data_IF_456332820160
#
_entry.id   IF_456332820160
#
_cell.length_a   1.000
_cell.length_b   1.000
_cell.length_c   1.000
_cell.angle_alpha   90.00
_cell.angle_beta   90.00
_cell.angle_gamma   90.00
#
_symmetry.space_group_name_H-M   'P 1'
#
loop_
_entity.id
_entity.type
_entity.pdbx_description
1 polymer ?
#
# COMPACT_ATOMS: atom_id res chain seq x y z
N UNK A 1 18.35 1.45 -23.80
CA UNK A 1 17.60 2.14 -22.72
C UNK A 1 18.00 1.68 -21.59
N UNK A 2 18.74 1.65 -20.53
CA UNK A 2 19.44 0.99 -19.26
C UNK A 2 18.28 0.36 -18.50
N UNK A 3 18.18 -0.63 -17.79
CA UNK A 3 16.99 -1.20 -16.32
C UNK A 3 17.07 0.09 -15.54
N UNK A 4 16.31 0.34 -15.00
CA UNK A 4 16.23 1.09 -13.58
C UNK A 4 16.97 0.12 -12.50
N UNK A 5 17.18 -1.27 -12.43
CA UNK A 5 18.06 -1.89 -11.32
C UNK A 5 19.43 -1.95 -11.88
N UNK A 6 19.39 -1.75 -13.46
CA UNK A 6 21.60 -1.34 -13.24
C UNK A 6 21.37 -0.36 -13.19
N UNK A 7 20.90 0.83 -13.31
CA UNK A 7 21.25 1.69 -13.09
C UNK A 7 21.53 2.01 -11.91
N UNK A 8 20.60 1.94 -10.85
CA UNK A 8 20.47 2.14 -9.62
C UNK A 8 21.32 0.48 -8.48
N UNK A 9 22.12 -0.01 -9.06
CA UNK A 9 22.89 -1.16 -8.59
C UNK A 9 24.27 -0.55 -9.28
N UNK A 10 24.31 0.57 -10.31
CA UNK A 10 26.01 0.73 -10.68
C UNK A 10 26.24 -0.41 -11.21
N UNK A 11 25.34 -1.34 -11.95
CA UNK A 11 26.01 -1.79 -13.12
C UNK A 11 26.41 -3.53 -12.17
N UNK A 12 26.01 -4.03 -10.84
CA UNK A 12 25.35 -5.01 -10.13
C UNK A 12 25.20 -6.06 -10.94
N UNK A 13 23.55 -5.59 -11.22
CA UNK A 13 22.35 -7.03 -11.54
C UNK A 13 22.25 -5.99 -13.13
N UNK A 14 21.89 -7.13 -14.19
CA UNK A 14 21.76 -6.57 -14.95
C UNK A 14 19.87 -6.89 -15.63
N UNK A 15 19.39 -7.14 -14.49
CA UNK A 15 17.68 -7.64 -14.35
C UNK A 15 17.09 -7.55 -12.90
N UNK A 16 16.36 -7.50 -12.34
CA UNK A 16 15.24 -7.74 -11.47
C UNK A 16 15.31 -8.89 -11.00
N UNK A 17 15.30 -10.08 -12.05
CA UNK A 17 16.01 -11.60 -11.94
C UNK A 17 16.94 -11.74 -10.87
N UNK A 18 18.29 -11.46 -11.49
CA UNK A 18 19.36 -11.81 -10.88
C UNK A 18 18.98 -10.84 -9.60
N UNK A 19 18.37 -10.24 -9.20
CA UNK A 19 18.58 -9.07 -7.58
C UNK A 19 17.49 -10.16 -6.94
N UNK A 20 17.05 -10.36 -7.44
CA UNK A 20 16.01 -11.73 -6.31
C UNK A 20 16.39 -13.08 -6.45
N UNK A 21 17.44 -13.36 -7.29
CA UNK A 21 18.25 -14.47 -7.27
C UNK A 21 19.48 -14.39 -5.80
N UNK A 22 19.50 -13.53 -5.55
CA UNK A 22 20.43 -13.21 -4.40
C UNK A 22 19.65 -13.66 -2.81
N UNK A 23 20.89 -14.08 -1.66
CA UNK A 23 19.42 -14.27 -0.46
C UNK A 23 19.25 -12.48 -0.37
N UNK A 24 18.61 -12.51 0.96
CA UNK A 24 18.78 -10.95 0.92
C UNK A 24 19.49 -10.76 1.93
N UNK A 25 20.17 -9.51 1.55
CA UNK A 25 21.25 -8.54 2.42
C UNK A 25 21.16 -7.23 3.13
N UNK A 26 22.12 -6.89 3.20
CA UNK A 26 21.92 -5.20 3.76
C UNK A 26 22.08 -4.45 2.99
N UNK A 27 23.28 -5.14 2.23
CA UNK A 27 23.49 -4.21 0.69
C UNK A 27 22.43 -4.54 -0.37
N UNK A 28 21.56 -5.60 -0.80
CA UNK A 28 20.72 -5.56 -1.82
C UNK A 28 19.27 -5.12 -1.02
N UNK A 29 18.72 -5.31 -0.14
CA UNK A 29 17.70 -5.52 0.55
C UNK A 29 16.89 -3.88 0.58
N UNK A 30 17.75 -2.97 0.05
CA UNK A 30 16.92 -1.43 -0.29
C UNK A 30 16.69 -1.31 -1.22
N UNK A 31 17.52 -2.16 -2.36
CA UNK A 31 16.92 -2.22 -3.89
C UNK A 31 15.78 -3.10 -4.28
N UNK A 32 16.14 -4.40 -3.06
CA UNK A 32 14.79 -4.88 -4.11
C UNK A 32 13.38 -4.63 -3.23
N UNK A 33 13.37 -3.69 -2.06
CA UNK A 33 11.89 -3.05 -1.50
C UNK A 33 12.02 -2.08 -2.52
N UNK A 34 12.71 -1.47 -3.50
CA UNK A 34 12.39 -0.02 -4.03
C UNK A 34 11.71 -1.30 -5.52
N UNK A 35 12.44 -2.14 -5.86
CA UNK A 35 11.77 -2.36 -6.99
C UNK A 35 10.41 -3.16 -7.12
N UNK A 36 10.06 -4.02 -5.80
CA UNK A 36 9.10 -4.46 -5.04
C UNK A 36 7.74 -3.60 -5.26
N UNK A 37 7.93 -2.43 -4.92
CA UNK A 37 7.12 -1.10 -4.71
C UNK A 37 7.01 -0.61 -5.83
N UNK A 38 7.95 -0.28 -6.86
CA UNK A 38 7.39 0.38 -8.41
C UNK A 38 6.68 -1.00 -8.88
N UNK A 39 6.74 -2.26 -8.90
CA UNK A 39 6.00 -2.90 -9.39
C UNK A 39 4.77 -3.22 -8.76
N UNK A 40 4.45 -2.99 -7.30
CA UNK A 40 3.35 -2.87 -6.92
C UNK A 40 2.45 -1.98 -7.36
N UNK A 41 2.85 -0.63 -7.88
CA UNK A 41 2.04 0.99 -8.14
C UNK A 41 1.92 0.56 -9.54
N UNK A 42 3.08 0.04 -10.26
CA UNK A 42 2.88 -0.63 -11.73
C UNK A 42 1.36 -0.90 -11.59
N UNK A 43 1.50 -2.21 -11.19
CA UNK A 43 0.22 -2.86 -11.24
C UNK A 43 -1.29 -2.70 -11.52
N UNK A 44 -1.09 -1.53 -9.76
CA UNK A 44 -2.08 -0.84 -9.93
C UNK A 44 -2.53 -0.03 -10.35
N UNK A 45 -1.51 0.74 -10.94
CA UNK A 45 -2.00 2.58 -12.18
C UNK A 45 -3.26 2.06 -13.03
N UNK A 46 -3.61 0.90 -13.43
CA UNK A 46 -4.87 0.64 -14.34
C UNK A 46 -5.79 0.81 -13.72
N UNK A 47 -6.02 0.58 -12.73
CA UNK A 47 -7.37 1.23 -11.53
C UNK A 47 -7.44 2.35 -10.46
N UNK A 48 -6.19 2.91 -10.71
CA UNK A 48 -6.64 4.07 -10.11
C UNK A 48 -5.56 4.62 -10.36
N UNK A 49 -5.91 6.09 -11.63
CA UNK A 49 -4.53 6.42 -12.32
C UNK A 49 -4.47 7.95 -11.64
N UNK A 50 -5.17 8.37 -11.08
CA UNK A 50 -4.63 9.73 -10.05
C UNK A 50 -3.98 9.86 -9.11
N UNK A 51 -4.54 9.15 -8.02
CA UNK A 51 -3.22 8.62 -7.16
C UNK A 51 -2.13 7.99 -7.49
N UNK A 52 -2.51 6.65 -7.61
CA UNK A 52 -1.32 5.74 -7.78
C UNK A 52 -0.18 6.17 -8.36
N UNK A 53 -0.24 7.10 -9.55
CA UNK A 53 0.35 8.09 -10.56
C UNK A 53 1.47 8.44 -9.83
N UNK A 54 0.62 9.54 -8.86
CA UNK A 54 1.46 10.38 -8.09
C UNK A 54 2.72 9.82 -7.55
N UNK A 55 1.98 8.60 -6.97
CA UNK A 55 2.79 7.86 -5.75
C UNK A 55 4.00 7.50 -6.77
N UNK A 56 3.60 6.63 -7.95
CA UNK A 56 4.79 6.61 -8.93
C UNK A 56 5.60 7.13 -9.36
N UNK A 57 5.45 8.49 -9.53
CA UNK A 57 6.16 9.10 -10.26
C UNK A 57 6.81 9.99 -8.93
N UNK A 58 6.46 10.11 -7.55
CA UNK A 58 7.42 10.68 -6.83
C UNK A 58 8.29 9.08 -6.13
N UNK A 59 8.11 8.26 -6.65
CA UNK A 59 8.98 7.16 -5.75
C UNK A 59 10.16 7.16 -7.53
N UNK A 60 9.75 7.14 -8.40
CA UNK A 60 11.02 7.43 -9.57
C UNK A 60 11.57 8.44 -9.32
N UNK A 61 11.04 9.60 -9.09
CA UNK A 61 12.08 10.87 -8.85
C UNK A 61 12.67 10.62 -7.11
N UNK A 62 12.03 10.15 -6.45
CA UNK A 62 12.95 10.04 -5.60
C UNK A 62 14.08 9.28 -5.43
N UNK A 63 13.98 7.62 -6.16
CA UNK A 63 14.68 6.52 -6.22
C UNK A 63 16.06 7.61 -7.40
N UNK A 64 15.83 8.56 -8.50
CA UNK A 64 17.02 9.34 -9.06
C UNK A 64 17.69 10.22 -8.33
N UNK A 65 16.80 10.89 -7.22
CA UNK A 65 17.27 11.76 -6.45
C UNK A 65 17.89 12.03 -4.73
N UNK A 66 17.55 10.68 -4.46
CA UNK A 66 18.02 10.47 -2.91
C UNK A 66 19.59 10.79 -2.48
N UNK A 67 19.95 10.84 -3.26
CA UNK A 67 21.42 10.86 -3.10
C UNK A 67 22.06 12.31 -2.75
N UNK A 68 20.98 13.54 -2.84
CA UNK A 68 21.00 14.69 -2.83
C UNK A 68 20.56 15.32 -1.28
N UNK A 69 21.48 15.85 -1.02
CA UNK A 69 21.34 16.48 0.61
C UNK A 69 20.41 17.07 0.65
N UNK A 70 19.59 18.18 -0.04
CA UNK A 70 18.93 18.83 -0.09
C UNK A 70 17.17 18.47 -0.99
N UNK A 71 17.45 16.98 -0.87
CA UNK A 71 15.91 16.13 -1.94
C UNK A 71 14.89 15.67 -0.60
N UNK A 72 13.93 16.71 -0.57
CA UNK A 72 12.61 16.08 0.03
C UNK A 72 12.00 14.81 -0.85
N UNK A 73 11.91 13.66 0.04
CA UNK A 73 11.62 12.49 -0.10
C UNK A 73 9.99 12.58 -0.28
N UNK A 74 9.27 12.29 -0.98
CA UNK A 74 8.08 11.68 -1.47
C UNK A 74 7.29 10.77 -0.54
N UNK A 75 5.73 11.17 -0.31
CA UNK A 75 5.02 9.80 0.34
C UNK A 75 4.94 8.60 -0.86
N UNK A 76 5.52 8.59 -1.95
CA UNK A 76 5.95 7.38 -2.74
C UNK A 76 6.75 6.33 -2.23
N UNK A 77 8.10 7.09 -1.63
CA UNK A 77 9.36 6.47 -0.79
C UNK A 77 8.55 5.47 0.77
N UNK A 78 7.54 5.82 0.87
CA UNK A 78 6.88 5.20 2.57
C UNK A 78 6.97 3.79 1.62
N UNK A 79 6.21 3.42 0.62
CA UNK A 79 5.91 1.99 0.33
C UNK A 79 7.23 1.29 -0.09
N UNK A 80 8.21 1.91 -0.30
CA UNK A 80 9.51 1.52 -0.53
C UNK A 80 10.37 1.23 0.71
N UNK A 81 10.08 1.99 1.75
CA UNK A 81 10.54 1.76 3.21
C UNK A 81 9.63 0.33 3.31
N UNK A 82 8.23 0.68 3.60
CA UNK A 82 7.59 -0.63 3.99
C UNK A 82 7.77 -1.91 3.03
N UNK A 83 8.56 -1.73 2.03
CA UNK A 83 8.75 -3.03 1.10
C UNK A 83 10.21 -3.40 2.29
N UNK A 84 10.92 -2.86 2.36
CA UNK A 84 12.72 -2.79 2.74
C UNK A 84 12.01 -3.64 4.04
N UNK A 85 11.29 -2.53 5.01
CA UNK A 85 11.38 -3.04 6.57
C UNK A 85 10.72 -4.68 6.57
N UNK A 86 9.75 -5.17 5.98
CA UNK A 86 9.32 -6.36 5.17
C UNK A 86 10.10 -7.63 5.27
N UNK A 87 10.79 -7.13 4.12
CA UNK A 87 12.02 -7.89 3.45
C UNK A 87 13.27 -7.94 4.19
N UNK A 88 13.44 -7.36 5.25
CA UNK A 88 14.87 -7.20 6.49
C UNK A 88 14.62 -8.27 7.18
N UNK A 89 13.48 -8.55 8.04
CA UNK A 89 13.03 -9.69 8.64
C UNK A 89 13.39 -10.66 8.38
N UNK A 90 13.44 -10.90 6.74
CA UNK A 90 13.92 -12.20 5.82
C UNK A 90 15.72 -12.51 5.43
N UNK A 91 16.17 -11.27 6.70
CA UNK A 91 17.44 -11.48 5.93
C UNK A 91 18.41 -12.98 6.19
N UNK A 92 19.34 -13.21 4.94
CA UNK A 92 20.07 -14.72 4.75
C UNK A 92 18.87 -15.55 3.80
N UNK A 93 17.66 -15.34 3.81
CA UNK A 93 16.73 -16.07 2.98
C UNK A 93 16.50 -15.40 1.70
N UNK A 94 15.99 -16.53 1.16
CA UNK A 94 15.73 -15.77 -0.79
C UNK A 94 14.46 -15.51 -0.70
N UNK A 95 14.10 -14.18 -1.46
CA UNK A 95 12.44 -13.83 -1.64
C UNK A 95 11.99 -14.93 -1.95
N UNK A 96 12.19 -15.45 -2.70
CA UNK A 96 11.33 -16.93 -3.40
C UNK A 96 11.07 -18.18 -2.43
N UNK A 97 11.48 -17.91 -1.07
CA UNK A 97 11.32 -19.08 0.09
C UNK A 97 10.16 -18.86 0.64
N UNK A 98 9.67 -20.01 1.27
CA UNK A 98 8.09 -20.13 1.42
C UNK A 98 7.81 -18.88 2.55
N UNK A 99 6.92 -18.18 2.56
CA UNK A 99 6.80 -17.45 4.09
C UNK A 99 5.86 -17.97 4.94
N UNK A 100 4.61 -19.00 4.18
CA UNK A 100 3.72 -19.90 5.08
C UNK A 100 2.43 -19.92 4.62
N UNK A 101 1.53 -20.60 4.72
CA UNK A 101 -0.09 -20.67 4.41
C UNK A 101 -0.81 -19.29 4.05
N UNK A 102 -1.48 -19.41 3.22
CA UNK A 102 -2.03 -18.27 2.96
C UNK A 102 -4.07 -18.73 3.31
N UNK A 103 -5.10 -17.68 4.00
CA UNK A 103 -6.23 -18.37 4.11
C UNK A 103 -6.64 -19.60 3.68
N UNK A 104 -6.35 -19.29 2.34
CA UNK A 104 -6.62 -20.54 1.75
C UNK A 104 -5.65 -22.50 0.96
N UNK A 105 -5.13 -21.92 2.53
CA UNK A 105 -3.81 -23.08 2.77
C UNK A 105 -3.06 -22.98 1.51
N UNK A 106 -2.74 -22.19 0.63
CA UNK A 106 -1.74 -21.97 -0.90
C UNK A 106 -0.59 -21.61 -0.19
N UNK A 107 0.73 -22.21 -0.21
CA UNK A 107 1.46 -21.44 0.12
C UNK A 107 2.18 -20.79 -0.79
N UNK A 108 2.92 -19.27 0.17
CA UNK A 108 3.08 -18.02 -0.82
C UNK A 108 4.44 -17.73 -0.46
N UNK A 109 5.45 -17.11 -1.44
CA UNK A 109 6.73 -16.76 -1.28
C UNK A 109 6.83 -15.57 -0.46
N UNK A 110 7.71 -15.23 -0.12
CA UNK A 110 8.16 -14.14 0.96
C UNK A 110 7.86 -13.10 0.07
N UNK A 111 8.70 -13.36 -1.16
CA UNK A 111 8.18 -11.81 -2.46
C UNK A 111 6.79 -11.56 -2.12
N UNK A 112 5.72 -12.62 -2.53
CA UNK A 112 4.21 -12.73 -2.27
C UNK A 112 3.53 -12.06 -1.47
N UNK A 113 4.47 -12.19 0.10
CA UNK A 113 3.68 -11.91 1.03
C UNK A 113 4.19 -10.30 1.01
N UNK A 114 5.35 -9.92 1.06
CA UNK A 114 6.34 -8.62 0.71
C UNK A 114 4.66 -7.90 -0.17
N UNK A 115 4.60 -8.28 -1.08
CA UNK A 115 3.58 -7.71 -2.37
C UNK A 115 1.94 -7.18 -1.52
N UNK A 116 1.81 -8.12 -1.06
CA UNK A 116 -0.12 -8.15 -0.36
C UNK A 116 0.29 -6.88 0.76
N UNK A 117 1.74 -7.47 1.17
CA UNK A 117 1.96 -6.09 2.48
C UNK A 117 1.75 -4.54 1.89
N UNK A 118 2.57 -4.36 1.13
CA UNK A 118 2.51 -3.10 0.19
C UNK A 118 0.93 -2.90 -0.45
N UNK A 119 0.37 -3.57 -0.90
CA UNK A 119 -1.22 -3.57 -1.68
C UNK A 119 -1.95 -3.31 -0.35
N UNK A 120 -2.09 -3.81 0.57
CA UNK A 120 -2.72 -3.34 2.34
C UNK A 120 -2.68 -1.75 2.33
N UNK A 121 -1.65 -1.42 2.49
CA UNK A 121 -1.32 -0.08 2.96
C UNK A 121 -1.47 0.65 1.73
N UNK A 122 -1.52 0.60 0.52
CA UNK A 122 -2.19 1.15 -0.80
C UNK A 122 -3.48 1.34 -0.70
N UNK A 123 -4.19 0.01 -0.09
CA UNK A 123 -5.82 -0.06 -0.10
C UNK A 123 -6.05 0.77 1.21
N UNK A 124 -5.18 0.86 2.01
CA UNK A 124 -5.86 1.73 3.27
C UNK A 124 -5.58 3.27 2.90
N UNK A 125 -4.77 3.46 2.47
CA UNK A 125 -4.24 4.47 2.10
C UNK A 125 -5.61 5.14 0.93
N UNK A 126 -5.76 4.56 0.04
CA UNK A 126 -6.87 5.04 -1.27
C UNK A 126 -8.27 4.73 -0.41
N UNK A 127 -8.59 4.14 0.92
CA UNK A 127 -9.81 4.19 1.37
C UNK A 127 -10.13 5.78 2.39
N UNK A 128 -8.86 5.33 2.98
CA UNK A 128 -8.66 6.96 3.74
C UNK A 128 -8.87 8.33 2.87
N UNK A 129 -8.35 8.48 1.67
CA UNK A 129 -8.51 9.40 0.75
C UNK A 129 -10.04 9.24 0.34
N UNK A 130 -10.90 7.93 -0.40
CA UNK A 130 -12.27 8.26 -0.28
C UNK A 130 -13.10 8.43 0.61
N UNK A 131 -12.61 8.27 2.12
CA UNK A 131 -13.32 8.60 3.06
C UNK A 131 -13.07 10.32 3.22
N UNK A 132 -11.92 10.66 3.46
CA UNK A 132 -11.83 12.43 3.35
C UNK A 132 -12.50 13.35 2.24
N UNK A 133 -12.36 12.43 1.39
CA UNK A 133 -13.16 13.10 -0.23
C UNK A 133 -15.10 13.31 0.09
N UNK A 134 -15.51 12.17 1.04
CA UNK A 134 -16.81 12.51 1.23
C UNK A 134 -16.95 13.29 2.32
N UNK A 135 -16.26 13.33 3.45
CA UNK A 135 -16.89 14.50 4.32
C UNK A 135 -16.39 16.01 3.75
N UNK A 136 -15.42 16.14 2.40
CA UNK A 136 -15.45 16.91 1.81
C UNK A 136 -16.64 17.92 1.34
N UNK A 137 -17.90 17.19 0.95
CA UNK A 137 -18.99 17.82 0.22
C UNK A 137 -20.17 18.52 1.01
N UNK A 138 -19.91 19.46 1.15
CA UNK A 138 -21.03 20.60 1.27
C UNK A 138 -22.15 20.27 2.61
N UNK A 139 -21.52 19.68 3.29
CA UNK A 139 -22.82 19.48 4.50
C UNK A 139 -22.69 20.77 5.22
N UNK A 140 -23.56 21.91 4.94
CA UNK A 140 -23.85 22.85 5.59
C UNK A 140 -24.27 22.53 7.01
N UNK A 141 -24.50 22.61 8.11
CA UNK A 141 -24.25 21.39 9.51
C UNK A 141 -25.97 21.17 10.01
N UNK A 142 -26.54 21.41 8.98
CA UNK A 142 -28.18 22.15 9.18
C UNK A 142 -28.61 21.04 8.12
N UNK A 143 -28.34 20.40 7.37
CA UNK A 143 -28.91 19.60 6.69
C UNK A 143 -28.00 17.88 6.66
N UNK A 144 -27.53 17.49 8.09
CA UNK A 144 -27.88 16.12 8.29
C UNK A 144 -29.13 15.92 9.31
N UNK A 145 -29.88 15.20 8.93
CA UNK A 145 -30.73 15.00 9.72
C UNK A 145 -30.26 14.55 10.73
N UNK A 146 -30.71 15.08 11.80
CA UNK A 146 -29.97 14.19 13.60
C UNK A 146 -30.49 13.37 13.39
N UNK A 147 -29.30 11.92 13.84
CA UNK A 147 -30.31 10.50 13.81
C UNK A 147 -31.12 10.32 14.30
N UNK A 148 -32.04 10.52 13.47
CA UNK A 148 -33.41 9.66 13.87
C UNK A 148 -33.96 9.22 14.89
N UNK A 149 -34.05 10.21 16.50
CA UNK A 149 -34.22 9.39 17.63
C UNK A 149 -35.07 8.68 17.58
N UNK A 150 -34.71 7.46 17.23
CA UNK A 150 -35.39 6.56 17.37
C UNK A 150 -36.25 5.96 18.86
N UNK A 151 -36.00 7.00 19.73
CA UNK A 151 -36.65 7.11 21.17
C UNK A 151 -37.56 8.31 21.02
N UNK A 152 -37.88 8.89 20.03
CA UNK A 152 -38.49 9.76 20.05
C UNK A 152 -40.20 9.51 19.99
N UNK A 153 -40.18 8.23 19.30
CA UNK A 153 -42.19 8.23 19.19
C UNK A 153 -41.82 6.78 20.09
N UNK A 154 -42.62 7.94 21.03
CA UNK A 154 -43.66 7.62 22.50
C UNK A 154 -44.52 8.04 22.67
N UNK A 155 -44.99 7.23 21.69
CA UNK A 155 -46.56 7.02 22.04
C UNK A 155 -47.07 5.69 21.45
N UNK A 156 -46.78 5.08 22.44
CA UNK A 156 -47.55 3.26 22.76
C UNK A 156 -48.75 3.79 23.01
N UNK A 157 -49.82 3.66 22.44
CA UNK A 157 -51.31 3.61 22.47
C UNK A 157 -51.90 2.35 23.22
N UNK A 158 -51.10 2.25 24.49
CA UNK A 158 -51.95 0.74 25.11
C UNK A 158 -53.47 0.31 24.93
N UNK A 159 -54.19 1.73 24.32
CA UNK A 159 -55.38 1.50 24.65
C UNK A 159 -56.13 -0.03 23.12
N UNK A 160 -55.20 -0.16 22.87
CA UNK A 160 -55.41 -1.23 21.41
C UNK A 160 -55.00 -2.54 22.47
N UNK A 161 -54.59 -2.67 23.54
CA UNK A 161 -54.20 -4.50 24.08
C UNK A 161 -55.72 -4.36 25.01
N UNK A 162 -56.52 -4.89 23.65
CA UNK A 162 -57.91 -6.45 24.41
C UNK A 162 -57.56 -7.31 24.11
N UNK A 163 -56.79 -7.94 25.30
CA UNK A 163 -56.53 -9.24 25.26
C UNK A 163 -57.68 -10.27 24.98
N UNK A 164 -57.96 -11.11 24.12
CA UNK A 164 -58.96 -12.41 23.77
C UNK A 164 -58.23 -13.31 25.13
#
# INVERSE_FOLDING_TARGET
MKMLVTKLSKGKYANEGELFAEPISDDNVKLMGEMIALQALRNVMPFDFEVVSKLYNGLVKDLNRIKNINYTITDGYDYAQLAICFLYQFKGMFVSDIYGKDRSGKYITIKTACYRAVDKELLHFRRKIAHNRQIYFEHNKHDIPDPRDCFADKNEDYAKAQFP
#
